data_IF_153177372573
#
_entry.id   IF_153177372573
#
_cell.length_a   1.000
_cell.length_b   1.000
_cell.length_c   1.000
_cell.angle_alpha   90.00
_cell.angle_beta   90.00
_cell.angle_gamma   90.00
#
_symmetry.space_group_name_H-M   'P 1'
#
loop_
_entity.id
_entity.type
_entity.pdbx_description
1 polymer ?
#
# COMPACT_ATOMS: atom_id res chain seq x y z
N UNK A 1 -21.20 0.54 1.83
CA UNK A 1 -22.08 1.07 1.04
C UNK A 1 -21.98 2.33 0.54
N UNK A 2 -21.32 2.64 -0.63
CA UNK A 2 -21.02 3.69 -1.73
C UNK A 2 -22.02 5.18 -1.15
N UNK A 3 -22.99 4.59 -0.71
CA UNK A 3 -24.63 5.63 -0.60
C UNK A 3 -24.24 6.19 0.77
N UNK A 4 -23.31 5.92 1.60
CA UNK A 4 -23.71 6.59 3.05
C UNK A 4 -24.39 6.39 4.09
N UNK A 5 -25.28 4.97 3.56
CA UNK A 5 -26.72 4.72 4.15
C UNK A 5 -26.42 3.59 4.94
N UNK A 6 -26.78 2.87 5.92
CA UNK A 6 -26.62 1.92 6.45
C UNK A 6 -27.72 0.61 6.09
N UNK A 7 -27.66 -0.77 6.70
CA UNK A 7 -28.38 -1.84 6.36
C UNK A 7 -29.78 -1.22 7.20
N UNK A 8 -30.89 -1.36 6.63
CA UNK A 8 -32.29 -0.84 7.24
C UNK A 8 -32.96 0.38 7.40
N UNK A 9 -31.99 1.19 6.32
CA UNK A 9 -32.46 2.78 5.75
C UNK A 9 -33.42 2.28 4.16
N UNK A 10 -33.99 3.29 3.97
CA UNK A 10 -35.05 3.38 2.97
C UNK A 10 -34.75 4.11 1.36
N UNK A 11 -34.68 3.87 0.28
CA UNK A 11 -34.59 4.40 -0.65
C UNK A 11 -35.48 4.81 -1.54
N UNK A 12 -36.11 6.01 -1.87
CA UNK A 12 -37.24 6.80 -2.56
C UNK A 12 -36.82 6.54 -4.16
N UNK A 13 -37.73 5.70 -5.00
CA UNK A 13 -37.27 5.89 -5.92
C UNK A 13 -38.91 6.16 -6.68
N UNK A 14 -38.79 6.97 -7.95
CA UNK A 14 -40.00 6.86 -8.35
C UNK A 14 -40.49 6.17 -9.69
N UNK A 15 -41.22 5.36 -9.26
CA UNK A 15 -41.45 4.45 -10.72
C UNK A 15 -42.15 4.65 -11.96
N UNK A 16 -42.66 3.50 -12.81
CA UNK A 16 -42.80 4.20 -14.31
C UNK A 16 -44.44 5.07 -13.82
N UNK A 17 -45.17 4.24 -12.98
CA UNK A 17 -46.81 4.23 -13.27
C UNK A 17 -46.55 6.03 -12.24
N UNK A 18 -45.78 6.61 -11.84
CA UNK A 18 -46.23 7.71 -10.77
C UNK A 18 -45.50 7.88 -9.56
N UNK A 19 -45.66 6.42 -8.87
CA UNK A 19 -45.99 6.08 -7.32
C UNK A 19 -44.45 6.17 -6.89
N UNK A 20 -44.68 6.11 -5.38
CA UNK A 20 -42.59 6.31 -4.58
C UNK A 20 -42.84 4.80 -4.35
N UNK A 21 -41.76 4.52 -5.05
CA UNK A 21 -40.88 2.53 -4.70
C UNK A 21 -40.51 3.07 -3.32
N UNK A 22 -40.54 2.47 -2.40
CA UNK A 22 -39.75 2.49 -1.19
C UNK A 22 -38.89 0.92 -0.90
N UNK A 23 -37.86 1.53 -1.20
CA UNK A 23 -36.30 0.50 -1.32
C UNK A 23 -35.60 0.10 -0.04
N UNK A 24 -35.64 -0.93 0.82
CA UNK A 24 -35.23 -1.21 2.26
C UNK A 24 -33.92 -1.97 1.98
N UNK A 25 -33.04 -1.51 2.57
CA UNK A 25 -31.21 -1.73 2.61
C UNK A 25 -31.37 -3.24 3.09
N UNK A 26 -31.45 -4.49 2.79
CA UNK A 26 -31.38 -5.72 3.83
C UNK A 26 -30.30 -6.71 3.67
N UNK A 27 -29.08 -6.22 2.84
CA UNK A 27 -27.89 -6.44 2.73
C UNK A 27 -26.62 -5.88 2.05
N UNK A 28 -25.92 -5.84 1.97
CA UNK A 28 -24.91 -5.14 0.93
C UNK A 28 -23.83 -6.53 0.64
N UNK A 29 -23.39 -6.45 -0.36
CA UNK A 29 -22.73 -7.71 -1.18
C UNK A 29 -21.52 -7.18 -0.84
N UNK A 30 -20.50 -8.01 -1.19
CA UNK A 30 -18.87 -7.61 -1.00
C UNK A 30 -18.66 -7.02 -2.42
N UNK A 31 -17.46 -6.47 -2.36
CA UNK A 31 -17.01 -5.51 -2.96
C UNK A 31 -17.14 -6.73 -4.67
N UNK A 32 -17.67 -6.58 -5.52
CA UNK A 32 -17.79 -7.34 -6.96
C UNK A 32 -18.36 -6.50 -7.87
N UNK A 33 -18.22 -7.25 -9.25
CA UNK A 33 -18.99 -6.65 -10.37
C UNK A 33 -20.67 -5.99 -9.95
N UNK A 34 -21.03 -6.03 -9.41
CA UNK A 34 -22.50 -5.39 -8.97
C UNK A 34 -22.40 -3.83 -7.94
N UNK A 35 -20.89 -3.64 -7.87
CA UNK A 35 -20.62 -2.36 -7.26
C UNK A 35 -21.43 -1.18 -7.46
N UNK A 36 -22.06 -0.59 -7.47
CA UNK A 36 -23.03 0.98 -7.39
C UNK A 36 -24.55 0.22 -8.17
N UNK A 37 -25.28 -0.90 -8.07
CA UNK A 37 -26.35 -1.38 -8.36
C UNK A 37 -27.08 -1.84 -7.41
N UNK A 38 -28.35 -1.65 -7.49
CA UNK A 38 -29.28 -2.27 -6.46
C UNK A 38 -29.81 -3.70 -7.08
N UNK A 39 -29.86 -4.81 -6.21
CA UNK A 39 -30.36 -6.17 -6.47
C UNK A 39 -32.05 -6.30 -5.86
N UNK A 40 -33.22 -6.66 -6.62
CA UNK A 40 -34.08 -6.61 -6.24
C UNK A 40 -34.71 -7.83 -6.92
N UNK A 41 -35.39 -8.53 -6.61
CA UNK A 41 -36.20 -10.03 -7.01
C UNK A 41 -36.83 -9.30 -8.11
N UNK A 42 -36.82 -9.82 -9.54
CA UNK A 42 -37.19 -9.64 -10.61
C UNK A 42 -38.84 -9.50 -10.61
N UNK A 43 -39.68 -10.32 -9.83
CA UNK A 43 -40.73 -9.89 -10.02
C UNK A 43 -41.46 -8.55 -9.16
N UNK A 44 -40.50 -8.03 -8.04
CA UNK A 44 -40.83 -7.15 -7.55
C UNK A 44 -40.63 -5.62 -8.30
N UNK A 45 -39.50 -5.78 -9.31
CA UNK A 45 -39.01 -4.89 -10.36
C UNK A 45 -40.06 -4.84 -11.03
N UNK A 46 -40.89 -5.95 -12.22
CA UNK A 46 -41.71 -5.66 -12.94
C UNK A 46 -42.83 -5.33 -12.64
N UNK A 47 -43.28 -5.59 -11.46
CA UNK A 47 -44.47 -4.86 -10.40
C UNK A 47 -44.62 -3.42 -11.15
N UNK A 48 -43.31 -2.55 -10.74
CA UNK A 48 -42.91 -1.33 -10.65
C UNK A 48 -42.61 -0.60 -12.01
N UNK A 49 -41.98 -1.59 -12.99
CA UNK A 49 -41.59 -1.30 -13.99
C UNK A 49 -42.22 -1.94 -15.52
N UNK A 50 -43.23 -2.98 -15.74
CA UNK A 50 -43.59 -3.80 -16.35
C UNK A 50 -43.61 -3.07 -17.91
N UNK A 51 -42.93 -2.11 -18.44
CA UNK A 51 -42.61 -1.75 -19.75
C UNK A 51 -41.28 -2.46 -20.05
N UNK A 52 -40.94 -2.27 -18.90
CA UNK A 52 -39.13 -2.72 -18.57
C UNK A 52 -38.96 -4.65 -19.01
N UNK A 53 -38.38 -4.61 -20.36
CA UNK A 53 -38.77 -6.15 -20.81
C UNK A 53 -37.41 -6.79 -21.14
N UNK A 54 -37.11 -8.11 -19.94
CA UNK A 54 -36.02 -8.74 -20.28
C UNK A 54 -34.72 -8.05 -19.27
N UNK A 55 -33.45 -8.82 -19.31
CA UNK A 55 -32.75 -8.91 -18.77
C UNK A 55 -31.41 -8.37 -19.88
N UNK A 56 -30.73 -7.20 -19.36
CA UNK A 56 -30.01 -6.93 -20.10
C UNK A 56 -28.43 -6.88 -20.12
N UNK A 57 -28.22 -7.78 -18.55
CA UNK A 57 -26.66 -8.01 -18.55
C UNK A 57 -27.00 -9.66 -18.07
N UNK A 58 -26.00 -9.89 -18.58
CA UNK A 58 -25.79 -11.90 -18.34
C UNK A 58 -24.39 -11.73 -17.98
N UNK A 59 -24.28 -12.91 -16.75
CA UNK A 59 -23.20 -13.39 -16.24
C UNK A 59 -22.56 -14.71 -16.93
N UNK A 60 -21.79 -14.60 -17.98
CA UNK A 60 -21.29 -15.91 -18.33
C UNK A 60 -20.16 -16.39 -17.60
N UNK A 61 -20.26 -18.20 -16.89
CA UNK A 61 -19.28 -18.59 -16.75
C UNK A 61 -18.15 -19.25 -17.12
N UNK A 62 -17.11 -19.44 -17.47
CA UNK A 62 -16.04 -19.83 -18.27
C UNK A 62 -14.46 -20.09 -17.30
N UNK A 63 -13.86 -21.09 -18.03
CA UNK A 63 -12.58 -20.70 -17.62
C UNK A 63 -11.43 -19.87 -18.43
N UNK A 64 -10.90 -18.84 -17.67
CA UNK A 64 -9.81 -17.83 -17.62
C UNK A 64 -9.77 -17.78 -18.92
N UNK A 65 -8.76 -19.47 -19.75
CA UNK A 65 -8.28 -19.68 -20.83
C UNK A 65 -8.62 -19.55 -21.96
N UNK A 66 -10.08 -19.74 -21.91
CA UNK A 66 -11.30 -19.35 -23.11
C UNK A 66 -12.10 -18.37 -23.39
N UNK A 67 -11.50 -17.33 -22.02
CA UNK A 67 -12.53 -15.91 -22.21
C UNK A 67 -12.42 -15.54 -23.88
N UNK A 68 -11.93 -15.41 -24.44
CA UNK A 68 -11.37 -15.28 -25.36
C UNK A 68 -12.36 -15.69 -26.55
N UNK A 69 -12.30 -16.98 -26.69
CA UNK A 69 -12.94 -17.85 -27.38
C UNK A 69 -14.32 -17.61 -27.24
N UNK A 70 -15.17 -17.99 -25.89
CA UNK A 70 -15.95 -17.42 -25.64
C UNK A 70 -16.62 -16.27 -26.23
N UNK A 71 -15.90 -14.93 -26.11
CA UNK A 71 -16.41 -13.84 -26.41
C UNK A 71 -16.41 -13.65 -27.91
N UNK A 72 -15.53 -14.36 -28.45
CA UNK A 72 -15.84 -14.32 -29.85
C UNK A 72 -17.47 -15.11 -30.38
N UNK A 73 -17.30 -16.21 -30.07
CA UNK A 73 -18.22 -16.92 -30.72
C UNK A 73 -19.59 -16.45 -29.63
N UNK A 74 -20.16 -15.69 -28.70
CA UNK A 74 -20.94 -14.81 -28.39
C UNK A 74 -21.30 -14.05 -29.85
N UNK A 75 -20.03 -13.49 -29.63
CA UNK A 75 -20.49 -12.04 -30.71
C UNK A 75 -21.11 -12.41 -32.11
N UNK A 76 -20.21 -13.72 -32.46
CA UNK A 76 -20.57 -14.12 -33.86
C UNK A 76 -21.94 -14.55 -33.64
N UNK A 77 -22.41 -15.40 -32.33
CA UNK A 77 -24.16 -15.59 -32.45
C UNK A 77 -24.95 -14.55 -32.52
N UNK A 78 -24.98 -13.06 -31.09
CA UNK A 78 -25.62 -12.37 -30.67
C UNK A 78 -24.98 -11.04 -31.93
N UNK A 79 -24.32 -11.15 -32.91
CA UNK A 79 -23.66 -9.87 -33.76
C UNK A 79 -25.21 -8.84 -33.67
N UNK A 80 -25.87 -9.38 -34.37
CA UNK A 80 -27.33 -8.71 -35.20
C UNK A 80 -28.13 -7.87 -33.63
N UNK A 81 -27.81 -8.66 -32.18
CA UNK A 81 -28.40 -8.32 -31.23
C UNK A 81 -27.58 -7.08 -30.73
N UNK A 82 -26.50 -6.31 -30.68
CA UNK A 82 -25.40 -5.52 -30.36
C UNK A 82 -24.80 -5.90 -28.90
N UNK A 83 -23.94 -7.33 -29.07
CA UNK A 83 -23.70 -8.04 -27.93
C UNK A 83 -22.60 -6.81 -27.62
N UNK A 84 -22.13 -6.83 -26.21
CA UNK A 84 -20.76 -6.58 -26.04
C UNK A 84 -20.60 -7.26 -24.55
N UNK A 85 -19.17 -7.59 -24.69
CA UNK A 85 -19.09 -8.49 -23.75
C UNK A 85 -17.80 -7.56 -22.69
N UNK A 86 -17.63 -8.07 -21.86
CA UNK A 86 -16.57 -7.09 -20.83
C UNK A 86 -16.22 -8.25 -20.02
N UNK A 87 -14.74 -8.31 -19.59
CA UNK A 87 -14.40 -9.54 -18.32
C UNK A 87 -14.58 -8.64 -16.86
N UNK A 88 -15.59 -9.88 -16.33
CA UNK A 88 -15.96 -9.34 -14.99
C UNK A 88 -14.28 -9.13 -13.95
N UNK A 89 -13.49 -9.47 -14.45
CA UNK A 89 -11.55 -9.11 -13.85
C UNK A 89 -11.78 -7.53 -13.85
N UNK A 90 -11.70 -7.50 -15.31
CA UNK A 90 -11.51 -5.96 -15.77
C UNK A 90 -12.72 -5.02 -15.35
N UNK A 91 -14.45 -5.11 -15.20
CA UNK A 91 -14.91 -4.07 -14.72
C UNK A 91 -14.55 -4.21 -13.34
N UNK A 92 -14.04 -5.12 -12.82
CA UNK A 92 -13.43 -5.11 -11.15
C UNK A 92 -12.56 -4.30 -11.03
N UNK A 93 -11.59 -4.17 -11.98
CA UNK A 93 -10.17 -3.62 -11.99
C UNK A 93 -10.70 -1.87 -11.82
N UNK A 94 -11.67 -1.66 -12.88
CA UNK A 94 -11.70 -0.41 -13.03
C UNK A 94 -13.20 0.36 -11.85
N UNK A 95 -13.56 0.05 -11.37
CA UNK A 95 -14.29 0.34 -10.19
C UNK A 95 -13.38 0.39 -9.11
N UNK A 96 -11.90 -0.45 -9.02
CA UNK A 96 -10.63 -0.29 -7.99
C UNK A 96 -10.12 0.78 -8.51
N UNK A 97 -9.91 1.53 -9.77
CA UNK A 97 -8.95 1.73 -10.53
C UNK A 97 -8.86 3.14 -9.55
N UNK A 98 -10.05 3.94 -9.02
CA UNK A 98 -9.46 5.19 -8.76
C UNK A 98 -9.27 5.08 -7.24
N UNK A 99 -9.22 3.81 -6.27
CA UNK A 99 -8.47 3.29 -4.92
C UNK A 99 -7.08 2.98 -5.48
N UNK A 100 -6.73 2.28 -6.27
CA UNK A 100 -5.79 1.81 -6.63
C UNK A 100 -4.57 3.40 -6.76
N UNK A 101 -5.45 4.20 -7.30
CA UNK A 101 -4.61 5.13 -8.22
C UNK A 101 -4.24 5.56 -6.66
N UNK A 102 -5.37 6.17 -5.85
CA UNK A 102 -4.95 6.59 -4.71
C UNK A 102 -3.44 6.08 -3.89
N UNK A 103 -3.56 4.81 -3.57
CA UNK A 103 -2.93 3.84 -2.93
C UNK A 103 -1.42 3.83 -3.29
N UNK A 104 -1.26 3.50 -5.18
CA UNK A 104 -0.56 4.02 -5.32
C UNK A 104 0.46 5.34 -5.18
N UNK A 105 -0.45 6.41 -5.02
CA UNK A 105 0.19 8.01 -4.92
C UNK A 105 1.30 7.83 -3.21
N UNK A 106 0.18 7.24 -2.32
CA UNK A 106 0.75 7.08 -0.86
C UNK A 106 1.93 6.02 -1.29
N UNK A 107 1.84 5.02 -1.77
CA UNK A 107 2.97 4.70 -1.50
C UNK A 107 4.31 4.73 -2.46
N UNK A 108 4.00 5.54 -3.11
CA UNK A 108 5.10 6.65 -4.04
C UNK A 108 5.65 7.56 -2.70
N UNK A 109 4.88 8.46 -2.17
CA UNK A 109 5.06 8.82 -0.78
C UNK A 109 6.16 8.43 -0.21
N UNK A 110 5.43 7.12 0.51
CA UNK A 110 6.06 6.42 1.31
C UNK A 110 7.14 6.01 1.24
N UNK A 111 7.41 5.86 -0.15
CA UNK A 111 8.82 5.37 -0.61
C UNK A 111 9.90 6.48 -1.06
N UNK A 112 9.34 7.79 -1.17
CA UNK A 112 10.12 8.72 -0.92
C UNK A 112 10.46 9.23 0.01
N UNK A 113 9.70 9.00 0.69
CA UNK A 113 10.05 9.22 2.34
C UNK A 113 11.04 7.63 3.21
N UNK A 114 11.19 7.20 2.56
CA UNK A 114 12.14 5.75 3.04
C UNK A 114 13.71 6.46 2.67
N UNK A 115 13.52 6.83 1.16
CA UNK A 115 14.34 7.26 0.77
C UNK A 115 15.26 9.12 1.30
N UNK A 116 14.79 9.62 1.68
CA UNK A 116 14.60 10.83 2.38
C UNK A 116 15.02 10.49 3.62
N UNK A 117 14.50 9.46 4.73
CA UNK A 117 15.24 8.96 5.74
C UNK A 117 16.51 7.94 5.60
N UNK A 118 16.69 7.57 4.67
CA UNK A 118 17.67 7.09 4.55
C UNK A 118 18.99 7.79 3.81
N UNK A 119 18.80 9.03 3.41
CA UNK A 119 19.86 9.47 3.03
C UNK A 119 20.10 10.61 3.90
N UNK A 120 19.15 10.97 5.05
CA UNK A 120 19.61 11.78 6.02
C UNK A 120 20.06 10.86 7.37
N UNK A 121 19.56 9.41 7.04
CA UNK A 121 20.40 8.18 8.47
C UNK A 121 21.95 8.72 7.82
N UNK A 122 22.39 8.37 6.59
CA UNK A 122 23.50 8.09 5.82
C UNK A 122 24.41 10.13 6.07
N UNK A 123 23.79 11.38 5.69
CA UNK A 123 24.07 12.69 6.12
C UNK A 123 24.74 12.48 7.72
N UNK A 124 23.96 12.06 8.82
CA UNK A 124 23.70 12.07 9.91
C UNK A 124 25.33 11.57 10.50
N UNK A 125 25.38 10.25 10.11
CA UNK A 125 26.43 9.48 10.58
C UNK A 125 27.84 9.88 9.94
N UNK A 126 27.62 10.18 8.62
CA UNK A 126 29.04 10.80 7.99
C UNK A 126 29.39 11.74 8.68
N UNK A 127 28.39 12.88 9.67
CA UNK A 127 28.83 14.30 9.90
C UNK A 127 29.53 13.59 11.75
N UNK A 128 28.62 12.79 12.21
CA UNK A 128 29.37 12.16 13.19
C UNK A 128 30.44 11.33 13.20
N UNK A 129 30.82 10.94 12.23
CA UNK A 129 32.10 10.27 12.05
C UNK A 129 32.69 11.00 12.18
N UNK A 130 33.05 11.71 10.85
CA UNK A 130 33.39 13.62 10.89
C UNK A 130 34.18 14.37 12.40
N UNK A 131 32.83 14.24 13.12
CA UNK A 131 33.17 14.61 14.20
C UNK A 131 34.11 14.39 15.38
N UNK A 132 33.96 12.59 15.26
CA UNK A 132 34.53 11.89 16.08
C UNK A 132 35.59 11.54 15.78
N UNK A 133 36.43 12.09 14.92
CA UNK A 133 37.45 11.66 13.97
C UNK A 133 38.62 11.76 14.73
N UNK A 134 39.13 12.87 15.77
CA UNK A 134 40.52 13.22 16.66
C UNK A 134 40.10 11.59 18.09
N UNK A 135 39.09 11.79 18.28
CA UNK A 135 38.79 10.58 19.39
C UNK A 135 39.23 9.40 18.57
N UNK A 136 38.69 8.85 17.89
CA UNK A 136 39.10 7.79 16.77
C UNK A 136 40.42 7.52 16.31
N UNK A 137 41.72 9.03 16.04
CA UNK A 137 42.84 9.10 16.11
C UNK A 137 43.25 8.75 17.23
N UNK A 138 43.16 9.38 18.51
CA UNK A 138 44.19 9.21 19.83
C UNK A 138 43.30 7.69 20.39
N UNK A 139 42.54 7.11 20.24
CA UNK A 139 42.16 5.66 20.62
C UNK A 139 42.75 4.69 19.52
N UNK A 140 43.32 4.57 18.43
CA UNK A 140 44.17 3.84 17.79
C UNK A 140 45.65 4.41 17.85
N UNK A 141 46.41 5.52 18.36
CA UNK A 141 47.64 6.24 19.11
C UNK A 141 47.60 5.27 20.08
N UNK A 142 46.77 5.18 21.30
CA UNK A 142 46.73 4.44 22.62
C UNK A 142 46.68 2.70 22.61
N UNK A 143 46.73 2.56 20.75
CA UNK A 143 46.90 0.86 20.57
C UNK A 143 45.81 0.21 20.39
N UNK A 144 44.10 1.17 20.23
CA UNK A 144 42.71 0.44 19.88
C UNK A 144 43.00 -0.35 18.86
N UNK A 145 42.79 -1.78 18.36
CA UNK A 145 42.37 -2.14 16.71
C UNK A 145 41.45 -1.78 16.32
N UNK A 146 41.74 -1.46 15.27
CA UNK A 146 40.62 -1.28 13.89
C UNK A 146 39.39 -1.59 14.19
N UNK A 147 39.36 -3.03 14.49
CA UNK A 147 38.21 -4.01 14.67
C UNK A 147 37.59 -3.20 16.16
N UNK A 148 38.49 -3.31 17.18
CA UNK A 148 37.63 -2.73 18.47
C UNK A 148 36.94 -1.26 18.17
N UNK A 149 37.74 -0.46 17.52
CA UNK A 149 36.98 0.73 17.58
C UNK A 149 35.78 0.69 16.08
N UNK A 150 35.85 0.09 15.37
CA UNK A 150 34.50 -0.66 14.25
C UNK A 150 33.18 -1.28 15.04
N UNK A 151 33.60 -2.01 15.95
CA UNK A 151 32.62 -2.85 16.86
C UNK A 151 31.69 -1.73 17.48
N UNK A 152 32.91 -0.76 18.22
CA UNK A 152 32.59 0.72 19.36
C UNK A 152 31.40 1.39 18.54
N UNK A 153 31.41 1.81 17.14
CA UNK A 153 30.61 2.78 16.21
C UNK A 153 29.45 2.21 15.99
N UNK A 154 29.60 0.07 15.33
CA UNK A 154 28.39 -0.35 14.99
C UNK A 154 27.48 -0.54 16.14
N UNK A 155 28.34 -0.89 17.65
CA UNK A 155 27.37 -0.91 18.60
C UNK A 155 26.31 1.08 18.75
N UNK A 156 26.92 1.57 18.96
CA UNK A 156 26.24 3.06 19.10
C UNK A 156 24.95 3.62 17.82
N UNK A 157 25.47 3.06 16.86
CA UNK A 157 24.87 3.46 15.82
C UNK A 157 23.48 2.19 15.79
N UNK A 158 24.05 1.33 16.15
CA UNK A 158 22.92 0.73 16.24
C UNK A 158 21.61 0.68 16.64
N UNK A 159 22.08 1.59 18.13
CA UNK A 159 21.05 1.90 19.26
C UNK A 159 20.24 3.08 18.52
N UNK A 160 20.76 3.82 18.10
CA UNK A 160 20.22 5.08 17.05
C UNK A 160 19.11 4.51 16.36
N UNK A 161 20.11 3.01 15.29
CA UNK A 161 18.74 2.92 14.63
C UNK A 161 17.39 2.23 15.19
N UNK A 162 17.79 1.59 16.25
CA UNK A 162 16.81 0.85 16.75
C UNK A 162 16.00 1.52 17.17
N UNK A 163 16.16 2.43 18.16
CA UNK A 163 15.19 3.89 18.65
C UNK A 163 14.36 4.11 17.80
N UNK A 164 14.93 4.78 16.49
CA UNK A 164 14.90 5.31 15.59
C UNK A 164 13.38 4.48 14.50
N UNK A 165 13.61 3.50 14.59
CA UNK A 165 13.33 2.30 13.96
C UNK A 165 11.67 2.23 15.33
N UNK A 166 12.08 2.09 16.42
CA UNK A 166 10.78 1.84 17.40
C UNK A 166 9.67 2.85 17.47
N UNK A 167 10.54 4.15 17.45
CA UNK A 167 9.70 5.26 17.42
C UNK A 167 8.98 5.07 16.34
N UNK A 168 9.42 5.07 15.14
CA UNK A 168 8.74 5.29 13.82
C UNK A 168 7.84 4.26 13.64
N UNK A 169 7.93 3.02 14.51
CA UNK A 169 6.95 2.35 14.29
C UNK A 169 5.66 2.20 15.52
N UNK A 170 5.77 2.46 16.74
CA UNK A 170 5.10 3.39 17.51
C UNK A 170 4.21 4.05 16.67
N UNK A 171 4.49 5.27 16.23
CA UNK A 171 3.81 6.10 15.46
C UNK A 171 2.94 6.15 14.58
N UNK A 172 3.46 4.90 13.61
CA UNK A 172 3.13 4.31 12.50
C UNK A 172 1.41 3.60 13.06
N UNK A 173 1.67 2.72 14.27
CA UNK A 173 0.68 2.10 14.97
C UNK A 173 -0.44 2.77 15.33
N UNK A 174 0.14 4.34 16.20
CA UNK A 174 -0.83 5.29 16.58
C UNK A 174 -1.64 5.92 15.21
N UNK A 175 -0.62 5.93 14.71
CA UNK A 175 -1.49 6.83 13.24
C UNK A 175 -2.60 5.66 12.65
N UNK A 176 -2.78 4.55 12.41
CA UNK A 176 -2.96 3.78 11.96
C UNK A 176 -4.64 2.77 12.60
N UNK A 177 -4.72 2.97 14.09
CA UNK A 177 -5.72 2.74 14.69
C UNK A 177 -6.69 3.28 14.66
N UNK A 178 -6.89 4.27 14.64
CA UNK A 178 -8.43 4.26 13.52
C UNK A 178 -8.73 3.57 12.77
N UNK A 179 -8.20 3.45 11.90
CA UNK A 179 -8.51 2.61 10.76
C UNK A 179 -8.65 0.76 10.99
N UNK A 180 -7.87 0.56 11.79
CA UNK A 180 -8.29 -0.62 12.15
C UNK A 180 -9.47 -1.13 13.05
N UNK A 181 -9.50 0.27 13.97
CA UNK A 181 -11.05 -0.04 14.56
C UNK A 181 -12.67 0.14 13.80
N UNK A 182 -12.10 0.73 12.60
CA UNK A 182 -13.23 0.33 11.55
C UNK A 182 -13.05 -0.85 10.29
N UNK A 183 -14.25 -2.04 10.60
CA UNK A 183 -14.31 -2.98 9.93
C UNK A 183 -14.04 -3.18 8.85
N UNK A 184 -13.75 -2.33 7.73
CA UNK A 184 -12.55 -2.28 6.63
C UNK A 184 -11.70 -2.70 6.24
N UNK A 185 -10.64 -3.27 7.06
CA UNK A 185 -9.33 -2.50 6.53
C UNK A 185 -8.22 -4.32 6.36
N UNK A 186 -8.31 -4.57 5.10
CA UNK A 186 -7.29 -5.85 5.12
C UNK A 186 -5.98 -5.30 5.48
N UNK A 187 -5.86 -4.92 7.14
CA UNK A 187 -4.17 -4.71 6.84
C UNK A 187 -3.25 -6.07 7.41
N UNK A 188 -1.82 -6.21 6.10
CA UNK A 188 -1.57 -7.56 6.26
C UNK A 188 -0.25 -7.31 6.89
N UNK A 189 -0.11 -8.10 8.10
CA UNK A 189 1.00 -8.27 9.21
C UNK A 189 2.06 -8.57 8.28
N UNK A 190 1.92 -9.42 7.15
CA UNK A 190 3.39 -9.68 6.81
C UNK A 190 3.71 -8.56 5.55
N UNK A 191 3.20 -7.30 5.62
CA UNK A 191 3.81 -6.20 4.82
C UNK A 191 4.51 -5.31 5.35
N UNK A 192 4.05 -5.40 6.75
CA UNK A 192 4.45 -4.25 7.89
C UNK A 192 5.74 -4.62 8.08
N UNK A 193 5.89 -6.34 8.30
CA UNK A 193 6.88 -7.01 8.60
C UNK A 193 8.37 -6.69 7.68
N UNK A 194 7.72 -7.31 6.64
CA UNK A 194 8.73 -6.80 5.26
C UNK A 194 9.59 -5.29 4.86
N UNK A 195 8.21 -4.38 5.53
CA UNK A 195 8.65 -2.99 5.16
C UNK A 195 9.92 -2.71 6.62
N UNK A 196 9.09 -3.00 7.73
CA UNK A 196 10.44 -2.91 9.28
C UNK A 196 11.71 -3.52 8.49
N UNK A 197 11.64 -4.79 8.38
CA UNK A 197 12.99 -5.73 7.85
C UNK A 197 13.87 -4.87 6.77
N UNK A 198 13.23 -4.15 5.76
CA UNK A 198 13.73 -3.56 5.02
C UNK A 198 14.39 -2.67 5.51
N UNK A 199 14.24 -1.43 6.59
CA UNK A 199 14.40 -0.24 7.10
C UNK A 199 15.43 -1.06 7.92
N UNK A 200 15.38 -2.13 8.36
CA UNK A 200 16.45 -2.28 9.44
C UNK A 200 17.93 -2.62 8.62
N UNK A 201 17.79 -3.51 7.44
CA UNK A 201 18.64 -4.26 6.50
C UNK A 201 19.28 -2.92 5.71
N UNK A 202 18.24 -1.69 5.20
CA UNK A 202 18.92 -0.37 4.69
C UNK A 202 20.19 -0.02 5.86
N UNK A 203 19.33 0.37 7.26
CA UNK A 203 20.04 0.72 7.79
C UNK A 203 21.24 0.29 8.26
N UNK A 204 21.42 -1.15 8.64
CA UNK A 204 22.59 -1.77 8.90
C UNK A 204 23.35 -1.47 7.92
N UNK A 205 23.26 -1.58 6.81
CA UNK A 205 24.13 -1.91 5.38
C UNK A 205 24.72 -0.12 5.38
N UNK A 206 24.20 0.61 5.50
CA UNK A 206 24.67 2.07 6.02
C UNK A 206 25.66 2.17 6.79
N UNK A 207 25.34 1.60 8.51
CA UNK A 207 26.48 1.89 9.24
C UNK A 207 27.54 1.19 9.43
N UNK A 208 27.35 -0.05 8.47
CA UNK A 208 28.57 -1.10 8.50
C UNK A 208 29.13 -0.39 7.00
N UNK A 209 28.72 -0.01 6.04
CA UNK A 209 29.68 0.80 5.10
C UNK A 209 30.33 1.91 5.21
N UNK A 210 29.53 2.98 5.74
CA UNK A 210 30.03 4.01 6.28
C UNK A 210 31.06 4.38 7.76
N UNK A 211 31.26 3.20 8.69
CA UNK A 211 32.27 3.10 9.56
C UNK A 211 33.43 2.30 8.59
N UNK A 212 33.23 1.25 8.04
CA UNK A 212 34.51 0.66 7.26
C UNK A 212 35.33 1.53 6.47
N UNK A 213 34.57 2.52 5.64
CA UNK A 213 34.92 3.83 5.13
C UNK A 213 36.04 4.39 5.33
N UNK A 214 35.32 4.99 6.85
CA UNK A 214 36.18 5.95 7.76
C UNK A 214 37.73 5.60 7.96
N UNK A 215 37.61 3.97 8.52
CA UNK A 215 38.81 3.47 8.98
C UNK A 215 39.99 2.93 7.62
N UNK A 216 39.25 2.48 6.66
CA UNK A 216 40.19 3.01 5.34
C UNK A 216 41.11 4.26 5.25
N UNK A 217 40.40 4.96 5.05
CA UNK A 217 41.02 6.13 4.73
C UNK A 217 42.53 6.49 5.75
N UNK A 218 43.54 6.46 5.17
CA UNK A 218 44.49 6.11 5.68
C UNK A 218 45.79 7.55 5.54
N UNK A 219 44.37 8.87 5.81
CA UNK A 219 45.13 10.34 6.15
C UNK A 219 45.28 10.61 7.24
N UNK A 220 45.31 9.70 8.52
CA UNK A 220 45.87 10.21 9.94
C UNK A 220 46.96 10.80 10.07
N UNK A 221 47.91 10.60 8.82
CA UNK A 221 49.83 10.35 8.76
C UNK A 221 49.43 12.79 8.42
N UNK A 222 48.92 12.91 7.03
CA UNK A 222 48.98 13.64 6.37
C UNK A 222 48.10 15.05 7.04
N UNK A 223 47.02 14.81 7.68
CA UNK A 223 46.29 15.87 8.60
C UNK A 223 47.26 16.21 9.35
N UNK A 224 48.30 16.11 10.28
CA UNK A 224 49.39 16.22 10.73
C UNK A 224 50.55 16.82 10.25
N UNK A 225 50.50 17.42 8.96
CA UNK A 225 51.29 17.95 8.50
C UNK A 225 50.84 19.32 7.53
N UNK A 226 49.38 19.59 8.32
CA UNK A 226 49.13 20.63 7.38
C UNK A 226 48.71 21.57 8.87
N UNK A 227 49.40 21.47 9.93
CA UNK A 227 49.24 22.54 10.90
C UNK A 227 50.45 23.19 11.36
#
# INVERSE_FOLDING_TARGET
MGLGMKMGDVLLYQNELGDTLKLKLIAGTKPSVFQGYIIIANNHFLKNYPSSSGSNIFLVGGAAENETAIGEELQLVFRDYGWEMESAAKRLVEFYSVTNTYLSIFLALGALGLILGTVGLAVILARTILERRREIALMQAIGFTKKSVFKLLINEYSLLLLSGVLIGFITAVVATLPAFLSTNTDASFSTVAIVVTLILVNGVVWITGLSWFSLQKKSLINDLKTE
#
